data_IF_178456420496
#
_entry.id   IF_178456420496
#
_cell.length_a   1.000
_cell.length_b   1.000
_cell.length_c   1.000
_cell.angle_alpha   90.00
_cell.angle_beta   90.00
_cell.angle_gamma   90.00
#
_symmetry.space_group_name_H-M   'P 1'
#
loop_
_entity.id
_entity.type
_entity.pdbx_description
1 polymer ?
#
# COMPACT_ATOMS: atom_id res chain seq x y z
N UNK A 1 8.11 -0.63 18.03
CA UNK A 1 7.68 -1.77 17.57
C UNK A 1 6.95 -1.82 19.33
N UNK A 2 7.26 -1.28 20.26
CA UNK A 2 6.54 -1.76 21.73
C UNK A 2 4.95 -1.41 21.73
N UNK A 3 5.05 0.50 21.28
CA UNK A 3 3.46 0.79 21.36
C UNK A 3 2.62 0.15 20.60
N UNK A 4 2.85 -0.10 19.14
CA UNK A 4 2.22 -1.26 18.63
C UNK A 4 1.58 -2.74 19.44
N UNK A 5 2.78 -3.27 19.78
CA UNK A 5 2.45 -4.24 20.82
C UNK A 5 1.33 -4.18 22.08
N UNK A 6 1.62 -3.13 22.56
CA UNK A 6 0.85 -2.85 24.11
C UNK A 6 -0.26 -2.43 23.56
N UNK A 7 -0.86 -1.63 22.19
CA UNK A 7 -2.19 -1.02 21.98
C UNK A 7 -2.80 -2.57 21.09
N UNK A 8 -2.07 -3.67 20.82
CA UNK A 8 -2.61 -4.77 20.55
C UNK A 8 -2.71 -5.68 21.92
N UNK A 9 -2.75 -5.51 22.77
CA UNK A 9 -3.22 -6.18 23.96
C UNK A 9 -1.77 -7.32 24.72
N UNK A 10 -0.15 -7.23 24.01
CA UNK A 10 0.55 -7.46 24.41
C UNK A 10 1.32 -8.42 23.40
N UNK A 11 2.20 -9.00 23.89
CA UNK A 11 2.97 -10.15 22.77
C UNK A 11 2.40 -11.46 22.96
N UNK A 12 1.52 -11.63 23.81
CA UNK A 12 0.39 -12.93 23.83
C UNK A 12 -0.69 -12.77 22.69
N UNK A 13 -1.10 -11.65 22.40
CA UNK A 13 -2.28 -11.50 21.44
C UNK A 13 -2.21 -11.28 20.17
N UNK A 14 -0.29 -11.20 20.03
CA UNK A 14 -0.22 -10.91 18.52
C UNK A 14 0.52 -12.39 17.86
N UNK A 15 0.64 -13.07 19.48
CA UNK A 15 1.19 -14.72 18.54
C UNK A 15 0.12 -15.30 18.55
N UNK A 16 -0.05 -16.67 17.24
CA UNK A 16 -0.89 -17.46 17.40
C UNK A 16 -1.32 -18.51 18.08
N UNK A 17 -2.62 -18.22 18.64
CA UNK A 17 -2.84 -19.03 20.13
C UNK A 17 -2.21 -18.62 21.17
N UNK A 18 -1.29 -17.62 21.35
CA UNK A 18 -0.34 -17.17 22.73
C UNK A 18 1.39 -17.61 22.69
N UNK A 19 1.63 -17.47 23.45
CA UNK A 19 3.12 -18.05 23.39
C UNK A 19 3.71 -19.01 23.64
N UNK A 20 2.08 -19.94 24.71
CA UNK A 20 2.51 -21.29 24.67
C UNK A 20 2.48 -21.98 23.44
N UNK A 21 1.90 -22.07 22.32
CA UNK A 21 2.03 -22.13 20.75
C UNK A 21 2.82 -22.15 19.82
N UNK A 22 2.93 -20.56 19.45
CA UNK A 22 4.04 -20.27 19.03
C UNK A 22 5.32 -19.26 19.73
N UNK A 23 6.23 -19.42 19.77
CA UNK A 23 6.81 -18.76 20.87
C UNK A 23 8.07 -17.99 19.60
N UNK A 24 7.83 -17.37 18.80
CA UNK A 24 8.85 -16.57 17.86
C UNK A 24 7.59 -15.99 17.06
N UNK A 25 8.35 -14.90 16.31
CA UNK A 25 7.83 -14.26 14.86
C UNK A 25 9.33 -14.07 14.07
N UNK A 26 9.44 -15.13 13.22
CA UNK A 26 10.90 -14.97 11.89
C UNK A 26 10.02 -14.30 11.04
N UNK A 27 10.63 -13.22 10.77
CA UNK A 27 10.31 -12.37 9.79
C UNK A 27 11.72 -12.26 8.37
N UNK A 28 11.31 -13.04 7.13
CA UNK A 28 12.66 -12.78 6.21
C UNK A 28 12.34 -11.77 5.66
N UNK A 29 12.85 -11.08 4.93
CA UNK A 29 12.83 -10.38 3.22
C UNK A 29 13.82 -9.81 2.65
N UNK A 30 13.46 -10.40 1.37
CA UNK A 30 14.52 -10.52 -0.03
C UNK A 30 14.28 -9.05 -1.16
N UNK A 31 15.39 -8.41 -0.94
CA UNK A 31 15.21 -6.98 -1.87
C UNK A 31 16.63 -7.33 -2.82
N UNK A 32 16.30 -8.31 -3.71
CA UNK A 32 17.16 -8.47 -4.74
C UNK A 32 18.26 -9.40 -4.18
N UNK A 33 19.50 -8.71 -4.06
CA UNK A 33 20.72 -9.33 -3.14
C UNK A 33 20.80 -8.95 -1.73
N UNK A 34 20.27 -8.25 -1.50
CA UNK A 34 19.90 -7.49 0.13
C UNK A 34 18.49 -8.65 0.87
N UNK A 35 19.18 -8.91 1.94
CA UNK A 35 18.03 -9.20 2.53
C UNK A 35 18.06 -8.68 4.15
N UNK A 36 16.75 -8.96 4.87
CA UNK A 36 16.72 -8.89 6.22
C UNK A 36 15.90 -9.75 7.26
N UNK A 37 16.37 -10.03 8.26
CA UNK A 37 16.02 -11.17 9.03
C UNK A 37 15.68 -10.57 10.54
N UNK A 38 14.47 -10.96 11.18
CA UNK A 38 14.31 -10.16 12.33
C UNK A 38 13.36 -11.69 13.18
N UNK A 39 14.14 -12.29 14.08
CA UNK A 39 13.61 -13.31 14.79
C UNK A 39 12.61 -12.22 16.39
N UNK A 40 11.54 -12.32 16.41
CA UNK A 40 10.59 -11.45 17.88
C UNK A 40 10.53 -12.59 18.00
N UNK A 41 11.10 -12.54 20.13
CA UNK A 41 10.46 -13.85 20.81
C UNK A 41 9.69 -12.79 21.90
N UNK A 42 8.38 -13.57 22.92
CA UNK A 42 8.15 -12.81 24.23
C UNK A 42 9.05 -12.91 25.52
N UNK A 43 8.53 -11.51 25.66
CA UNK A 43 9.55 -11.62 27.10
C UNK A 43 8.14 -11.57 27.89
N UNK A 44 8.60 -11.57 29.51
CA UNK A 44 8.18 -11.79 30.65
C UNK A 44 7.05 -10.65 30.95
N UNK A 45 7.80 -9.62 30.61
CA UNK A 45 6.57 -8.26 30.43
C UNK A 45 5.66 -8.40 29.20
N UNK A 46 5.06 -9.38 28.47
CA UNK A 46 4.27 -9.61 27.49
C UNK A 46 4.75 -8.26 26.59
N UNK A 47 5.77 -8.27 26.04
CA UNK A 47 6.78 -7.42 25.25
C UNK A 47 7.32 -8.23 24.09
N UNK A 48 7.17 -7.86 22.79
CA UNK A 48 8.22 -8.48 21.86
C UNK A 48 9.92 -7.97 21.92
N UNK A 49 10.43 -8.56 22.01
CA UNK A 49 12.03 -8.47 21.97
C UNK A 49 12.81 -8.98 20.38
N UNK A 50 13.80 -8.48 20.33
CA UNK A 50 14.39 -9.21 18.57
C UNK A 50 15.36 -9.90 19.72
N UNK A 51 15.41 -11.40 19.49
CA UNK A 51 15.92 -12.34 19.31
C UNK A 51 17.02 -12.50 18.50
N UNK A 52 17.07 -11.63 17.58
CA UNK A 52 18.08 -12.09 16.80
C UNK A 52 17.27 -10.57 14.98
N UNK A 53 18.68 -9.47 14.92
CA UNK A 53 18.29 -8.58 13.34
C UNK A 53 19.51 -9.21 13.11
N UNK A 54 19.71 -8.61 11.78
CA UNK A 54 21.08 -8.98 10.81
C UNK A 54 20.30 -8.54 9.31
N UNK A 55 21.05 -8.13 9.01
CA UNK A 55 21.09 -7.88 7.37
C UNK A 55 22.17 -8.98 6.46
N UNK A 56 21.67 -8.82 5.08
CA UNK A 56 22.99 -9.73 4.83
C UNK A 56 22.58 -9.39 3.28
N UNK A 57 23.67 -9.86 2.51
CA UNK A 57 24.10 -9.61 1.18
C UNK A 57 24.24 -11.03 0.41
N UNK A 58 23.41 -11.38 -0.28
CA UNK A 58 23.87 -12.43 -1.24
C UNK A 58 24.57 -12.37 -2.65
N UNK A 59 25.86 -12.74 -2.71
CA UNK A 59 26.79 -12.83 -3.86
C UNK A 59 26.14 -13.49 -5.25
N UNK A 60 26.40 -12.91 -6.33
CA UNK A 60 26.07 -13.61 -7.21
C UNK A 60 27.36 -14.41 -8.33
N UNK A 61 27.93 -15.51 -7.59
CA UNK A 61 28.95 -16.33 -8.38
C UNK A 61 28.67 -17.46 -8.76
N UNK A 62 28.93 -17.98 -10.51
CA UNK A 62 28.42 -18.74 -10.84
C UNK A 62 29.04 -20.11 -10.05
N UNK A 63 29.76 -20.66 -9.15
CA UNK A 63 30.23 -21.79 -8.30
C UNK A 63 30.34 -21.38 -7.19
N UNK A 64 29.14 -21.47 -6.64
CA UNK A 64 28.95 -21.77 -4.83
C UNK A 64 27.85 -22.35 -4.84
N UNK A 65 27.29 -23.31 -4.43
CA UNK A 65 26.49 -23.83 -3.97
C UNK A 65 25.83 -23.22 -3.21
N UNK A 66 23.92 -23.23 -3.23
CA UNK A 66 22.87 -22.38 -2.17
C UNK A 66 23.38 -22.80 -1.11
N UNK A 67 24.45 -22.10 -0.44
CA UNK A 67 24.67 -22.43 0.84
C UNK A 67 23.97 -20.91 1.91
N UNK A 68 23.97 -20.66 2.91
CA UNK A 68 23.48 -19.46 3.88
C UNK A 68 24.46 -18.18 3.71
N UNK A 69 23.42 -17.26 3.29
CA UNK A 69 24.26 -15.31 3.46
C UNK A 69 25.93 -15.82 4.12
N UNK A 70 27.12 -15.69 2.99
CA UNK A 70 28.16 -15.21 3.25
C UNK A 70 29.24 -13.89 4.29
N UNK A 71 28.12 -13.06 4.60
CA UNK A 71 28.25 -11.56 5.21
C UNK A 71 26.91 -11.35 5.78
N UNK A 72 26.72 -11.57 7.31
CA UNK A 72 25.57 -11.13 7.99
C UNK A 72 26.07 -10.02 8.79
N UNK A 73 25.53 -8.70 8.77
CA UNK A 73 25.35 -7.52 9.30
C UNK A 73 24.90 -7.96 10.27
N UNK A 74 25.23 -8.64 11.81
CA UNK A 74 24.52 -8.82 12.95
C UNK A 74 24.02 -7.56 13.30
N UNK A 75 22.56 -6.69 13.39
CA UNK A 75 22.73 -5.60 14.51
C UNK A 75 22.52 -5.48 15.69
N UNK A 76 22.39 -6.97 16.16
CA UNK A 76 22.43 -7.26 18.02
C UNK A 76 20.91 -7.88 18.22
N UNK A 77 21.02 -8.57 19.69
CA UNK A 77 20.21 -9.30 20.30
C UNK A 77 19.71 -8.25 21.30
N UNK A 78 18.53 -9.12 22.01
CA UNK A 78 18.05 -8.15 23.36
C UNK A 78 17.55 -6.93 23.39
N UNK A 79 17.60 -6.15 22.04
CA UNK A 79 16.94 -4.63 22.46
C UNK A 79 14.83 -4.75 22.03
N UNK A 80 14.35 -3.79 22.23
CA UNK A 80 13.26 -3.78 21.86
C UNK A 80 12.52 -2.89 20.75
N UNK A 81 13.68 -2.13 20.23
CA UNK A 81 13.59 -1.58 18.88
C UNK A 81 14.21 -2.28 17.76
N UNK A 82 14.45 -2.14 16.86
CA UNK A 82 14.83 -2.37 15.45
C UNK A 82 16.21 -1.33 15.49
N UNK A 83 17.21 -1.91 14.99
CA UNK A 83 18.73 -1.23 15.26
C UNK A 83 18.70 -1.08 13.77
N UNK A 84 18.07 -1.31 12.76
CA UNK A 84 18.64 -1.31 11.05
C UNK A 84 18.77 0.50 10.77
N UNK A 85 17.77 1.25 11.62
CA UNK A 85 17.78 2.65 11.55
C UNK A 85 18.88 3.32 11.92
N UNK A 86 19.93 3.24 13.04
CA UNK A 86 20.99 3.55 13.33
C UNK A 86 22.26 3.07 12.32
N UNK A 87 21.93 1.46 12.02
CA UNK A 87 22.83 0.80 11.17
C UNK A 87 23.07 1.93 9.72
N UNK A 88 21.82 2.16 9.13
CA UNK A 88 22.15 2.29 7.73
C UNK A 88 22.42 4.00 8.04
N UNK A 89 22.35 4.76 9.02
CA UNK A 89 22.60 6.15 9.14
C UNK A 89 24.23 6.17 9.90
N UNK A 90 24.65 4.97 10.44
CA UNK A 90 26.65 4.99 10.73
C UNK A 90 27.01 4.64 9.37
N UNK A 91 26.55 3.79 8.59
CA UNK A 91 27.39 3.24 7.40
C UNK A 91 26.47 3.31 6.15
N UNK A 92 26.28 4.62 5.62
CA UNK A 92 25.40 4.98 4.38
C UNK A 92 26.12 3.90 3.27
N UNK A 93 25.01 3.74 2.47
CA UNK A 93 25.51 3.48 1.34
C UNK A 93 25.61 1.57 1.57
N UNK A 94 25.68 1.57 2.46
CA UNK A 94 25.60 -0.17 2.88
C UNK A 94 24.17 -0.85 3.21
N UNK A 95 24.39 -2.37 2.99
CA UNK A 95 23.09 -3.29 3.12
C UNK A 95 21.97 -2.58 3.99
N UNK A 96 22.17 -2.03 5.13
CA UNK A 96 21.50 -1.56 5.48
C UNK A 96 20.58 -0.39 5.37
N UNK A 97 21.19 0.17 4.50
CA UNK A 97 20.59 2.01 4.05
C UNK A 97 20.14 1.30 2.60
N UNK A 98 20.60 0.65 2.06
CA UNK A 98 19.42 -0.29 1.04
C UNK A 98 17.96 -0.61 1.20
N UNK A 99 18.59 -1.75 2.55
CA UNK A 99 17.11 -2.71 3.08
C UNK A 99 16.28 -1.39 3.67
N UNK A 100 16.99 -0.49 4.01
CA UNK A 100 15.62 0.57 5.23
C UNK A 100 14.65 1.46 3.62
N UNK A 101 15.75 1.65 2.52
CA UNK A 101 15.50 2.61 1.47
C UNK A 101 14.42 1.62 0.79
N UNK A 102 14.13 0.28 1.02
CA UNK A 102 13.02 -0.48 -0.03
C UNK A 102 11.90 -0.87 1.18
N UNK A 103 12.26 -1.00 2.21
CA UNK A 103 11.03 -0.66 3.64
C UNK A 103 10.56 0.74 3.07
N UNK A 104 11.51 2.05 3.17
CA UNK A 104 10.33 3.19 3.19
C UNK A 104 9.28 3.45 1.97
N UNK A 105 9.63 3.07 0.35
CA UNK A 105 8.80 2.45 -0.49
C UNK A 105 7.71 1.79 -0.31
N UNK A 106 7.17 1.21 0.53
CA UNK A 106 6.37 0.52 1.11
C UNK A 106 5.43 1.31 1.13
N UNK A 107 3.93 1.13 0.91
CA UNK A 107 2.97 2.18 1.16
C UNK A 107 1.96 1.47 1.49
N UNK A 108 1.08 1.53 2.57
CA UNK A 108 -0.14 0.84 2.96
C UNK A 108 -1.23 2.59 2.16
N UNK A 109 -2.58 1.64 1.70
CA UNK A 109 -3.39 2.23 1.16
C UNK A 109 -4.51 1.57 1.73
N UNK A 110 -5.47 2.36 2.63
CA UNK A 110 -6.77 2.38 3.50
C UNK A 110 -7.88 3.27 3.21
N UNK A 111 -8.76 2.77 1.96
CA UNK A 111 -9.38 3.50 1.33
C UNK A 111 -10.97 2.68 1.98
N UNK A 112 -10.71 2.69 3.30
CA UNK A 112 -11.89 2.39 4.11
C UNK A 112 -12.80 3.70 4.65
N UNK A 113 -12.39 4.98 4.65
CA UNK A 113 -13.32 5.61 5.17
C UNK A 113 -13.95 6.67 3.53
N UNK A 114 -15.23 6.14 3.51
CA UNK A 114 -15.98 6.80 2.55
C UNK A 114 -16.69 7.70 3.36
N UNK A 115 -17.04 7.64 4.55
CA UNK A 115 -17.61 8.91 5.67
C UNK A 115 -18.26 10.14 4.59
N UNK A 116 -19.35 10.82 5.31
CA UNK A 116 -19.41 12.43 4.99
C UNK A 116 -17.69 13.02 5.25
N UNK A 117 -17.51 12.41 6.41
CA UNK A 117 -15.94 13.53 6.84
C UNK A 117 -14.85 13.01 5.85
N UNK A 118 -14.97 11.95 5.36
CA UNK A 118 -13.89 11.45 4.39
C UNK A 118 -13.11 12.98 3.55
N UNK A 119 -12.05 12.34 3.91
CA UNK A 119 -11.06 13.55 3.05
C UNK A 119 -11.05 13.95 1.56
N UNK A 120 -11.31 12.29 1.34
CA UNK A 120 -11.26 12.21 -0.92
C UNK A 120 -12.63 13.29 -1.04
N UNK A 121 -13.80 13.39 -0.29
CA UNK A 121 -14.79 14.20 -0.52
C UNK A 121 -15.20 15.76 -0.34
N UNK A 122 -13.43 16.62 0.28
CA UNK A 122 -13.53 17.33 0.70
C UNK A 122 -13.11 17.88 -0.13
N UNK A 123 -12.58 19.55 -0.19
CA UNK A 123 -11.72 20.57 -0.90
C UNK A 123 -10.56 20.00 -0.60
N UNK A 124 -9.64 19.85 -1.00
CA UNK A 124 -7.82 19.70 -1.26
C UNK A 124 -6.93 20.95 -1.64
N UNK A 125 -5.86 20.67 -1.38
CA UNK A 125 -4.88 21.50 -2.56
C UNK A 125 -4.55 21.14 -3.34
N UNK A 126 -4.51 22.24 -4.16
CA UNK A 126 -3.89 21.94 -5.85
C UNK A 126 -2.80 21.46 -6.10
N UNK A 127 -2.24 21.89 -5.39
CA UNK A 127 -0.48 21.71 -5.24
C UNK A 127 0.01 20.36 -4.58
N UNK A 128 -1.08 19.64 -3.72
CA UNK A 128 -0.93 18.24 -2.97
C UNK A 128 -0.92 17.25 -3.89
N UNK A 129 0.14 17.29 -5.22
CA UNK A 129 -0.10 16.21 -6.35
C UNK A 129 0.82 15.29 -6.31
N UNK A 130 2.26 15.30 -5.88
CA UNK A 130 3.07 14.84 -6.23
C UNK A 130 3.24 13.37 -6.27
N UNK A 131 2.47 12.75 -5.29
CA UNK A 131 2.03 11.49 -5.29
C UNK A 131 0.73 11.31 -4.52
N UNK A 132 -0.18 10.11 -5.22
CA UNK A 132 -1.49 10.07 -4.35
C UNK A 132 -1.33 9.62 -3.16
N UNK A 133 -2.08 10.18 -1.83
CA UNK A 133 -1.78 9.94 -0.84
C UNK A 133 -2.72 8.55 -0.43
N UNK A 134 -2.16 7.93 0.96
CA UNK A 134 -2.31 6.70 1.41
C UNK A 134 -4.38 6.65 1.90
N UNK A 135 -4.87 7.37 2.01
CA UNK A 135 -6.41 7.79 1.81
C UNK A 135 -7.00 8.44 0.89
N UNK A 136 -6.09 8.86 -0.38
CA UNK A 136 -6.82 9.12 -1.18
C UNK A 136 -6.96 10.40 -1.04
N UNK A 137 -6.79 11.55 -0.34
CA UNK A 137 -7.21 12.72 0.41
C UNK A 137 -6.84 13.53 -0.88
N UNK A 138 -5.93 13.50 -1.78
CA UNK A 138 -5.67 14.27 -2.69
C UNK A 138 -5.87 13.89 -4.17
N UNK A 139 -6.99 12.65 -4.36
CA UNK A 139 -7.97 12.18 -5.04
C UNK A 139 -7.73 13.58 -6.51
N UNK A 140 -8.57 14.48 -6.38
CA UNK A 140 -8.45 15.46 -6.89
C UNK A 140 -7.03 16.13 -7.83
N UNK A 141 -6.72 16.48 -6.62
CA UNK A 141 -5.45 17.41 -7.07
C UNK A 141 -4.36 16.63 -8.05
N UNK A 142 -4.35 15.08 -7.58
CA UNK A 142 -4.01 13.81 -8.22
C UNK A 142 -4.02 13.43 -9.86
N UNK A 143 -5.03 13.19 -10.04
CA UNK A 143 -6.41 12.94 -11.39
C UNK A 143 -6.13 14.47 -12.05
N UNK A 144 -5.97 15.88 -11.57
CA UNK A 144 -5.82 16.91 -12.07
C UNK A 144 -3.93 16.51 -13.20
N UNK A 145 -3.66 16.51 -12.40
CA UNK A 145 -1.78 16.57 -12.40
C UNK A 145 -1.81 15.46 -13.50
N UNK A 146 -2.78 14.18 -13.62
CA UNK A 146 -2.24 12.75 -14.48
C UNK A 146 -3.26 13.37 -15.83
N UNK A 147 -4.07 14.56 -15.96
CA UNK A 147 -4.40 15.19 -17.17
C UNK A 147 -4.02 15.87 -17.79
N UNK A 148 -2.97 16.98 -16.98
CA UNK A 148 -2.35 17.84 -17.63
C UNK A 148 -1.22 16.98 -18.08
N UNK A 149 -0.44 15.89 -17.68
CA UNK A 149 1.26 15.78 -18.06
C UNK A 149 1.20 14.52 -18.24
N UNK A 150 0.32 13.61 -18.01
CA UNK A 150 -0.49 12.01 -18.18
C UNK A 150 -1.06 11.25 -18.55
N UNK A 151 -2.03 12.16 -19.70
CA UNK A 151 -2.90 11.66 -20.42
C UNK A 151 -4.06 10.27 -20.73
N UNK A 152 -2.70 9.72 -21.41
CA UNK A 152 -2.83 8.12 -21.76
C UNK A 152 -3.20 7.47 -20.00
N UNK A 153 -2.44 7.81 -18.55
CA UNK A 153 -2.85 6.94 -18.16
C UNK A 153 -4.37 7.30 -16.81
N UNK A 154 -3.90 8.89 -16.92
CA UNK A 154 -6.17 9.32 -16.97
C UNK A 154 -7.24 8.82 -17.61
N UNK A 155 -6.84 8.33 -19.13
CA UNK A 155 -7.73 8.07 -20.14
C UNK A 155 -7.93 6.33 -19.26
N UNK A 156 -6.54 5.52 -19.05
CA UNK A 156 -7.05 4.65 -18.82
C UNK A 156 -7.69 4.19 -17.28
N UNK A 157 -7.46 4.70 -16.41
CA UNK A 157 -8.49 5.04 -15.44
C UNK A 157 -9.67 5.60 -15.53
N UNK A 158 -9.75 6.67 -15.97
CA UNK A 158 -11.32 6.95 -16.62
C UNK A 158 -12.29 5.80 -17.34
N UNK A 159 -11.89 4.67 -18.66
CA UNK A 159 -12.05 3.70 -19.38
C UNK A 159 -12.31 2.85 -18.14
N UNK A 160 -11.11 2.41 -17.21
CA UNK A 160 -11.79 1.47 -16.13
C UNK A 160 -12.83 1.86 -15.13
N UNK A 161 -12.74 3.26 -15.01
CA UNK A 161 -13.97 3.29 -14.13
C UNK A 161 -15.42 3.02 -14.79
N UNK A 162 -15.40 3.37 -16.22
CA UNK A 162 -16.75 3.33 -16.57
C UNK A 162 -17.07 1.90 -16.85
N UNK A 163 -16.15 1.07 -16.68
CA UNK A 163 -16.69 -0.79 -16.91
C UNK A 163 -17.47 -0.80 -15.33
N UNK A 164 -16.70 -0.34 -13.84
CA UNK A 164 -17.48 -0.57 -12.92
C UNK A 164 -19.06 0.06 -13.09
N UNK A 165 -18.76 1.25 -13.42
CA UNK A 165 -19.57 2.22 -12.73
C UNK A 165 -20.05 3.06 -14.53
N UNK A 166 -21.35 2.74 -15.33
CA UNK A 166 -21.28 2.86 -16.44
C UNK A 166 -21.99 4.03 -16.97
N UNK A 167 -22.96 4.63 -15.46
CA UNK A 167 -23.41 5.81 -15.70
C UNK A 167 -22.10 7.32 -15.63
N UNK A 168 -21.40 6.55 -14.94
CA UNK A 168 -19.90 7.84 -14.92
C UNK A 168 -19.40 8.34 -16.21
N UNK A 169 -19.68 9.54 -16.61
CA UNK A 169 -18.89 9.94 -17.96
C UNK A 169 -17.36 10.21 -17.67
N UNK A 170 -16.79 11.37 -17.24
CA UNK A 170 -15.58 11.95 -16.91
C UNK A 170 -15.55 12.41 -15.29
N UNK A 171 -14.15 12.83 -14.84
CA UNK A 171 -14.23 14.14 -14.00
C UNK A 171 -14.04 15.35 -14.48
N UNK A 172 -14.42 16.54 -13.44
CA UNK A 172 -14.51 17.76 -13.72
C UNK A 172 -13.33 18.64 -12.87
N UNK A 173 -12.41 18.61 -13.46
CA UNK A 173 -11.00 18.67 -12.51
C UNK A 173 -10.81 20.16 -13.19
N UNK A 174 -11.04 21.02 -11.64
CA UNK A 174 -10.26 21.92 -12.05
C UNK A 174 -9.95 23.23 -11.00
N UNK A 175 -9.62 24.06 -11.09
CA UNK A 175 -9.41 24.70 -9.59
C UNK A 175 -10.74 25.58 -9.61
N UNK A 176 -10.73 25.75 -7.84
CA UNK A 176 -11.89 26.59 -7.90
C UNK A 176 -11.96 28.01 -7.68
N UNK A 177 -12.63 27.98 -8.30
CA UNK A 177 -13.60 29.83 -9.02
C UNK A 177 -12.97 30.72 -7.67
N UNK A 178 -13.45 30.67 -6.37
CA UNK A 178 -13.05 31.63 -4.91
C UNK A 178 -12.29 31.33 -4.39
N UNK A 179 -10.77 29.98 -4.86
CA UNK A 179 -9.49 30.00 -4.03
C UNK A 179 -8.88 29.09 -5.64
N UNK A 180 -7.50 29.39 -6.41
CA UNK A 180 -7.14 28.84 -7.34
C UNK A 180 -6.35 28.38 -6.55
N UNK A 181 -6.21 28.11 -5.50
CA UNK A 181 -4.95 27.09 -4.54
C UNK A 181 -5.75 25.44 -4.23
N UNK A 182 -6.72 25.75 -4.46
CA UNK A 182 -8.20 24.25 -4.28
C UNK A 182 -8.96 23.95 -5.00
N UNK A 183 -9.31 22.67 -4.66
CA UNK A 183 -9.67 21.82 -5.64
C UNK A 183 -10.54 20.77 -5.02
N UNK A 184 -12.05 20.23 -5.70
CA UNK A 184 -12.57 19.04 -5.07
C UNK A 184 -12.67 17.89 -6.16
N UNK A 185 -13.02 17.48 -5.60
CA UNK A 185 -13.58 15.95 -6.93
C UNK A 185 -14.65 16.30 -7.14
N UNK A 186 -14.96 16.65 -8.60
CA UNK A 186 -16.54 17.01 -9.32
C UNK A 186 -16.45 15.62 -10.76
N UNK A 187 -17.13 15.08 -10.96
CA UNK A 187 -17.62 14.30 -12.12
C UNK A 187 -18.76 14.97 -12.38
N UNK A 188 -19.16 14.29 -14.03
CA UNK A 188 -20.28 14.35 -14.84
C UNK A 188 -20.88 12.81 -14.90
N UNK A 189 -22.19 12.65 -15.11
CA UNK A 189 -22.16 11.73 -15.61
C UNK A 189 -23.39 11.77 -17.73
N UNK A 190 -23.23 10.36 -17.88
CA UNK A 190 -23.25 10.13 -19.12
C UNK A 190 -24.91 11.07 -19.54
N UNK A 191 -25.25 11.41 -20.42
CA UNK A 191 -26.10 12.54 -21.40
C UNK A 191 -26.77 13.30 -20.11
N UNK A 192 -25.79 13.93 -18.98
CA UNK A 192 -26.22 15.12 -18.47
C UNK A 192 -25.15 16.22 -18.63
N UNK A 193 -26.00 17.36 -18.43
CA UNK A 193 -24.78 18.44 -17.89
C UNK A 193 -24.82 18.95 -16.81
N UNK A 194 -25.18 17.94 -16.11
CA UNK A 194 -24.95 18.13 -14.00
C UNK A 194 -23.66 18.32 -13.82
N UNK A 195 -22.83 18.68 -13.27
CA UNK A 195 -21.34 18.12 -12.34
C UNK A 195 -22.13 18.06 -10.87
N UNK A 196 -21.64 16.28 -10.64
CA UNK A 196 -21.92 16.17 -9.24
C UNK A 196 -20.46 15.98 -8.01
N UNK A 197 -20.59 16.36 -7.27
CA UNK A 197 -19.52 16.05 -6.36
C UNK A 197 -19.18 14.54 -5.75
N UNK A 198 -17.85 14.17 -5.09
CA UNK A 198 -17.78 12.81 -4.82
C UNK A 198 -18.88 12.12 -3.57
N UNK A 199 -19.72 12.87 -2.78
CA UNK A 199 -20.70 12.78 -2.56
C UNK A 199 -21.83 11.73 -2.62
N UNK A 200 -22.17 12.33 -4.21
CA UNK A 200 -22.79 11.87 -4.80
C UNK A 200 -22.83 10.40 -5.35
N UNK A 201 -21.17 9.90 -6.00
CA UNK A 201 -20.58 8.28 -5.93
C UNK A 201 -21.04 7.72 -4.73
N UNK A 202 -21.44 6.53 -4.41
CA UNK A 202 -22.23 5.29 -3.79
C UNK A 202 -20.35 5.24 -3.11
N UNK A 203 -20.37 4.52 -1.93
CA UNK A 203 -19.27 4.18 -1.46
C UNK A 203 -18.12 3.49 -2.31
N UNK A 204 -18.62 2.48 -2.37
CA UNK A 204 -18.35 0.95 -3.44
C UNK A 204 -17.77 1.76 -4.70
N UNK A 205 -18.01 2.89 -5.47
CA UNK A 205 -18.05 3.39 -6.47
C UNK A 205 -16.85 4.75 -6.43
N UNK A 206 -16.89 5.16 -5.41
CA UNK A 206 -15.81 5.97 -4.84
C UNK A 206 -14.19 6.04 -4.47
N UNK A 207 -14.68 4.22 -3.42
CA UNK A 207 -13.61 3.77 -3.50
C UNK A 207 -12.76 2.78 -4.73
N UNK A 208 -13.62 2.47 -5.58
CA UNK A 208 -13.06 1.78 -6.60
C UNK A 208 -12.25 2.82 -7.57
N UNK A 209 -12.68 4.13 -7.85
CA UNK A 209 -11.75 4.93 -8.65
C UNK A 209 -11.03 5.06 -7.54
N UNK A 210 -10.31 5.08 -6.16
CA UNK A 210 -9.42 5.28 -5.69
C UNK A 210 -8.43 4.32 -5.78
N UNK A 211 -8.81 3.10 -6.04
CA UNK A 211 -8.30 1.64 -6.45
C UNK A 211 -7.71 1.73 -7.53
N UNK A 212 -8.62 2.35 -8.65
CA UNK A 212 -8.40 2.29 -9.93
C UNK A 212 -7.37 3.32 -9.71
N UNK A 213 -7.42 4.23 -9.71
CA UNK A 213 -6.30 5.36 -9.62
C UNK A 213 -4.92 5.24 -9.25
N UNK A 214 -4.60 4.36 -8.22
CA UNK A 214 -3.48 3.82 -7.50
C UNK A 214 -3.18 2.80 -8.33
N UNK A 215 -3.54 1.62 -9.00
CA UNK A 215 -2.86 0.71 -9.77
C UNK A 215 -2.35 0.97 -11.23
N UNK A 216 -3.43 2.14 -11.26
CA UNK A 216 -2.87 2.61 -13.29
C UNK A 216 -2.32 3.93 -13.17
N UNK A 217 -1.58 4.46 -11.82
CA UNK A 217 -1.08 5.63 -11.95
C UNK A 217 0.24 5.10 -12.56
N UNK A 218 0.97 6.20 -13.38
CA UNK A 218 2.47 6.19 -14.31
C UNK A 218 3.59 5.74 -12.98
N UNK A 219 3.70 5.71 -11.68
CA UNK A 219 4.59 6.14 -10.99
C UNK A 219 4.63 5.25 -9.71
N UNK A 220 4.35 3.59 -10.04
CA UNK A 220 4.21 2.74 -8.61
C UNK A 220 4.53 2.94 -7.75
N UNK A 221 4.43 2.58 -6.66
CA UNK A 221 5.30 2.47 -5.11
C UNK A 221 6.26 1.33 -5.47
N UNK A 222 7.45 0.96 -4.42
CA UNK A 222 7.91 -0.50 -4.93
C UNK A 222 7.10 -1.78 -4.48
N UNK A 223 6.47 -1.25 -3.48
CA UNK A 223 5.37 -2.45 -2.84
C UNK A 223 4.16 -1.83 -2.58
N UNK A 224 3.10 -2.21 -2.63
CA UNK A 224 1.55 -1.75 -2.67
C UNK A 224 1.48 -2.55 -1.40
N UNK A 225 0.74 -2.22 -0.43
CA UNK A 225 -0.46 -3.24 0.41
C UNK A 225 -1.54 -2.24 0.19
N UNK A 226 -2.82 -3.23 0.45
CA UNK A 226 -3.59 -2.59 0.31
C UNK A 226 -4.54 -3.43 1.06
N UNK A 227 -5.57 -3.26 2.81
CA UNK A 227 -6.15 -4.17 2.80
C UNK A 227 -7.52 -4.12 2.98
N UNK A 228 -8.37 -4.75 2.71
CA UNK A 228 -9.85 -5.31 2.46
C UNK A 228 -10.46 -4.36 1.00
N UNK A 229 -9.92 -4.71 0.31
CA UNK A 229 -9.54 -3.23 -1.03
C UNK A 229 -10.96 -3.25 -1.94
N UNK A 230 -11.56 -4.86 -1.45
CA UNK A 230 -13.25 -5.43 -2.22
C UNK A 230 -14.13 -4.69 -0.99
N UNK A 231 -14.07 -4.35 -0.11
CA UNK A 231 -15.20 -3.76 1.14
C UNK A 231 -15.94 -2.89 0.23
N UNK A 232 -17.78 -3.37 0.03
CA UNK A 232 -18.56 -2.28 -0.42
C UNK A 232 -18.49 -2.56 -1.97
N UNK A 233 -17.09 -3.29 -2.44
CA UNK A 233 -17.92 -2.66 -3.84
C UNK A 233 -18.70 -4.18 -4.52
N UNK A 234 -19.43 -3.67 -5.94
CA UNK A 234 -19.87 -4.03 -6.46
C UNK A 234 -19.55 -5.70 -6.91
N UNK A 235 -19.98 -7.07 -6.68
CA UNK A 235 -19.06 -8.14 -7.40
C UNK A 235 -18.47 -8.01 -8.96
N UNK A 236 -19.20 -7.33 -9.79
CA UNK A 236 -18.22 -6.91 -11.15
C UNK A 236 -16.80 -6.38 -10.65
N UNK A 237 -17.03 -5.42 -10.11
CA UNK A 237 -16.04 -4.48 -9.91
C UNK A 237 -14.70 -4.89 -8.88
N UNK A 238 -15.00 -6.17 -8.37
CA UNK A 238 -14.35 -7.11 -7.62
C UNK A 238 -13.72 -7.91 -8.76
N UNK A 239 -14.65 -8.40 -9.83
CA UNK A 239 -13.84 -9.22 -10.96
C UNK A 239 -12.55 -8.26 -11.59
N UNK A 240 -13.05 -6.84 -11.76
CA UNK A 240 -11.71 -5.77 -12.61
C UNK A 240 -10.94 -5.63 -11.58
N UNK A 241 -10.92 -5.31 -10.14
CA UNK A 241 -9.84 -5.46 -8.98
C UNK A 241 -9.23 -6.34 -9.01
N UNK A 242 -9.36 -7.23 -9.04
CA UNK A 242 -8.43 -8.69 -9.55
C UNK A 242 -7.58 -8.64 -10.73
N UNK A 243 -8.44 -8.18 -11.74
CA UNK A 243 -7.42 -7.98 -13.02
C UNK A 243 -6.86 -7.05 -12.91
N UNK A 244 -6.95 -5.63 -11.68
CA UNK A 244 -5.87 -4.80 -12.04
C UNK A 244 -4.90 -5.38 -11.23
N UNK A 245 -5.21 -5.87 -10.02
CA UNK A 245 -3.89 -6.02 -8.88
C UNK A 245 -3.18 -7.30 -9.57
N UNK A 246 -3.76 -7.99 -10.30
CA UNK A 246 -2.81 -9.28 -11.64
C UNK A 246 -1.76 -8.07 -12.01
N UNK A 247 -2.50 -7.23 -12.91
CA UNK A 247 -1.41 -6.34 -13.97
C UNK A 247 -0.63 -5.69 -13.26
N UNK A 248 -0.99 -5.31 -12.25
CA UNK A 248 -0.16 -4.32 -11.46
C UNK A 248 1.13 -5.31 -10.90
N UNK A 249 0.74 -6.31 -10.32
CA UNK A 249 1.49 -7.39 -9.55
C UNK A 249 3.14 -7.87 -10.64
N UNK A 250 2.69 -7.52 -12.30
CA UNK A 250 4.34 -7.98 -12.69
C UNK A 250 4.60 -6.61 -13.34
N UNK A 251 4.31 -5.14 -12.42
CA UNK A 251 5.22 -4.59 -12.17
C UNK A 251 6.17 -4.00 -11.27
N UNK A 252 5.36 -4.29 -9.87
CA UNK A 252 5.76 -3.88 -8.38
C UNK A 252 5.09 -4.76 -7.50
N UNK A 253 5.32 -5.47 -6.76
CA UNK A 253 4.72 -6.06 -5.83
C UNK A 253 3.50 -5.84 -5.02
N UNK A 254 2.55 -6.32 -4.80
CA UNK A 254 0.78 -6.10 -4.60
C UNK A 254 0.89 -6.72 -3.49
N UNK A 255 0.56 -6.55 -2.34
CA UNK A 255 -0.10 -7.42 -1.17
C UNK A 255 -1.24 -6.95 -0.39
N UNK A 256 -2.40 -8.26 -0.83
CA UNK A 256 -3.43 -7.50 -0.59
C UNK A 256 -3.85 -8.29 0.89
N UNK A 257 -4.47 -7.71 2.07
CA UNK A 257 -5.08 -8.74 3.00
C UNK A 257 -7.10 -8.57 2.51
N UNK A 258 -7.36 -9.36 2.40
CA UNK A 258 -8.90 -9.55 2.57
C UNK A 258 -9.82 -10.58 3.25
N UNK A 259 -10.63 -10.71 3.66
CA UNK A 259 -11.86 -11.54 4.16
C UNK A 259 -13.14 -12.63 2.81
N UNK A 260 -12.75 -11.82 1.64
CA UNK A 260 -13.65 -12.13 0.79
C UNK A 260 -13.34 -12.91 -0.14
N UNK A 261 -14.25 -14.07 0.03
CA UNK A 261 -14.13 -15.46 -0.57
C UNK A 261 -14.19 -14.98 -2.21
N UNK A 262 -15.33 -14.32 -2.50
CA UNK A 262 -15.34 -13.62 -4.09
C UNK A 262 -14.25 -13.16 -4.70
N UNK A 263 -13.28 -12.46 -4.12
CA UNK A 263 -11.92 -11.94 -4.52
C UNK A 263 -11.03 -12.76 -4.75
N UNK A 264 -10.83 -13.56 -3.23
CA UNK A 264 -9.73 -14.80 -3.21
C UNK A 264 -9.91 -15.65 -4.20
N UNK A 265 -11.23 -15.99 -4.74
CA UNK A 265 -11.50 -16.85 -5.66
C UNK A 265 -11.59 -16.15 -7.20
N UNK A 266 -10.98 -15.10 -7.09
CA UNK A 266 -10.23 -14.80 -8.78
C UNK A 266 -8.50 -14.82 -8.45
N UNK A 267 -7.88 -15.45 -8.07
CA UNK A 267 -6.26 -16.14 -8.07
C UNK A 267 -5.99 -17.13 -7.81
N UNK A 268 -5.60 -17.58 -8.27
CA UNK A 268 -4.79 -19.00 -8.01
C UNK A 268 -3.71 -19.45 -6.53
N UNK A 269 -4.05 -20.61 -6.28
CA UNK A 269 -3.36 -21.10 -4.80
C UNK A 269 -2.06 -20.47 -4.41
N UNK A 270 -1.55 -20.60 -5.50
CA UNK A 270 0.32 -20.19 -5.15
C UNK A 270 0.00 -18.09 -5.13
N UNK A 271 -0.97 -17.42 -5.71
CA UNK A 271 -1.00 -15.90 -5.37
C UNK A 271 -1.62 -15.89 -4.10
N UNK A 272 -1.93 -16.76 -2.67
CA UNK A 272 -2.73 -16.77 -1.75
C UNK A 272 -1.71 -16.80 -0.84
#
# INVERSE_FOLDING_TARGET
LQLSVAKSGGANALLYFGQKTTSEILVSLYFGQNGYIARLIPSVGDSLIFAEEQCWYRYSSSYVSPGPHKHPIRLGEGHKESRLGKEAREYPGKIADHVIGALKGWKIYHFHDTSDSAKVKQTGDIGDNATLRSDASNLAAFLYLLQKTQQDHYDRIVRTIRLAAPFFDDFYLRPSPFNPDKIQLEWREKGSDAYFKAHSLSDGTLRFVCLTTLLLQPNLPSTILIDEPELGLHPYAITLLASLLRSTATKTQVIVSTQSVPLVNQFEPEDI
#
